data_IF_032448508194
#
_entry.id   IF_032448508194
#
_cell.length_a   1.000
_cell.length_b   1.000
_cell.length_c   1.000
_cell.angle_alpha   90.00
_cell.angle_beta   90.00
_cell.angle_gamma   90.00
#
_symmetry.space_group_name_H-M   'P 1'
#
loop_
_entity.id
_entity.type
_entity.pdbx_description
1 polymer ?
#
# COMPACT_ATOMS: atom_id res chain seq x y z
N UNK A 1 -12.50 32.18 19.24
CA UNK A 1 -11.83 30.79 19.77
C UNK A 1 -12.34 29.43 19.06
N UNK A 2 -12.48 29.17 17.83
CA UNK A 2 -13.35 27.95 16.89
C UNK A 2 -12.01 26.92 16.20
N UNK A 3 -10.98 27.52 16.70
CA UNK A 3 -10.02 26.48 15.16
C UNK A 3 -9.33 25.13 15.79
N UNK A 4 -9.33 25.38 17.65
CA UNK A 4 -9.61 23.99 17.82
C UNK A 4 -10.10 22.43 17.49
N UNK A 5 -10.99 22.55 17.13
CA UNK A 5 -12.27 21.83 17.20
C UNK A 5 -12.20 20.69 15.25
N UNK A 6 -11.77 22.23 14.61
CA UNK A 6 -11.58 21.29 13.06
C UNK A 6 -10.51 20.77 13.18
N UNK A 7 -9.08 21.04 13.68
CA UNK A 7 -8.01 19.91 13.70
C UNK A 7 -8.08 18.92 14.43
N UNK A 8 -8.50 18.76 15.97
CA UNK A 8 -8.70 17.93 16.64
C UNK A 8 -9.74 16.78 15.44
N UNK A 9 -10.45 17.09 15.10
CA UNK A 9 -11.67 16.30 14.03
C UNK A 9 -10.71 15.12 12.95
N UNK A 10 -10.21 16.21 12.65
CA UNK A 10 -9.22 15.68 11.44
C UNK A 10 -8.08 14.62 11.61
N UNK A 11 -7.64 14.75 13.00
CA UNK A 11 -6.54 14.07 13.29
C UNK A 11 -7.53 12.27 13.15
N UNK A 12 -8.17 12.06 14.31
CA UNK A 12 -9.16 11.25 14.70
C UNK A 12 -9.60 11.31 13.39
N UNK A 13 -9.90 11.21 12.77
CA UNK A 13 -10.50 10.80 11.59
C UNK A 13 -9.46 10.03 10.43
N UNK A 14 -7.96 10.55 10.61
CA UNK A 14 -6.97 10.22 10.26
C UNK A 14 -6.20 8.63 10.99
N UNK A 15 -6.36 8.96 11.83
CA UNK A 15 -6.22 7.51 12.96
C UNK A 15 -7.25 6.47 12.69
N UNK A 16 -8.45 6.82 12.58
CA UNK A 16 -9.14 5.54 12.48
C UNK A 16 -8.75 4.80 11.03
N UNK A 17 -8.76 5.87 9.65
CA UNK A 17 -8.58 5.22 8.29
C UNK A 17 -7.09 4.10 8.84
N UNK A 18 -5.93 4.78 9.43
CA UNK A 18 -4.44 4.06 9.82
C UNK A 18 -5.07 2.96 10.15
N UNK A 19 -5.50 2.92 11.41
CA UNK A 19 -5.74 1.51 12.10
C UNK A 19 -7.11 0.40 11.07
N UNK A 20 -8.00 1.00 10.56
CA UNK A 20 -8.95 -0.07 9.81
C UNK A 20 -8.29 -0.42 8.64
N UNK A 21 -7.21 -0.01 8.26
CA UNK A 21 -6.51 -0.45 6.64
C UNK A 21 -5.25 -1.45 7.07
N UNK A 22 -5.24 -1.03 8.55
CA UNK A 22 -4.18 -2.12 8.96
C UNK A 22 -4.34 -3.21 9.83
N UNK A 23 -5.70 -3.14 10.15
CA UNK A 23 -6.51 -4.10 10.73
C UNK A 23 -7.01 -5.68 9.24
N UNK A 24 -7.10 -4.30 8.18
CA UNK A 24 -7.27 -5.21 6.47
C UNK A 24 -6.49 -5.95 6.12
N UNK A 25 -5.27 -5.41 6.12
CA UNK A 25 -3.84 -5.60 5.67
C UNK A 25 -3.67 -6.87 6.28
N UNK A 26 -4.24 -7.04 7.43
CA UNK A 26 -3.69 -8.01 8.80
C UNK A 26 -4.76 -8.91 8.50
N UNK A 27 -6.29 -8.96 8.13
CA UNK A 27 -7.38 -10.00 7.88
C UNK A 27 -6.76 -10.33 6.08
N UNK A 28 -6.52 -9.81 5.70
CA UNK A 28 -6.15 -9.95 4.14
C UNK A 28 -5.03 -10.97 4.08
N UNK A 29 -3.99 -11.44 5.34
CA UNK A 29 -2.56 -12.11 5.33
C UNK A 29 -3.28 -13.36 5.48
N UNK A 30 -4.78 -13.92 6.34
CA UNK A 30 -4.87 -15.03 6.39
C UNK A 30 -5.27 -15.82 5.29
N UNK A 31 -5.44 -15.06 4.42
CA UNK A 31 -5.98 -15.41 2.61
C UNK A 31 -4.90 -15.52 2.11
N UNK A 32 -4.03 -17.15 2.17
CA UNK A 32 -2.63 -17.26 1.73
C UNK A 32 -2.94 -18.93 1.16
N UNK A 33 -2.15 -18.86 0.04
CA UNK A 33 -1.58 -20.08 -0.68
C UNK A 33 -0.59 -20.37 -0.13
N UNK A 34 0.09 -21.74 0.15
CA UNK A 34 1.72 -22.04 0.27
C UNK A 34 1.95 -22.03 -0.69
N UNK A 35 3.25 -21.79 -0.94
CA UNK A 35 4.05 -22.19 -2.43
C UNK A 35 5.20 -23.22 -2.25
N UNK A 36 6.05 -23.15 -3.07
CA UNK A 36 7.06 -23.89 -2.93
C UNK A 36 8.74 -22.52 -2.58
N UNK A 37 9.46 -22.92 -2.09
CA UNK A 37 9.97 -21.76 -1.51
C UNK A 37 10.01 -20.99 0.01
N UNK A 38 8.95 -21.28 0.31
CA UNK A 38 8.27 -20.85 1.44
C UNK A 38 7.95 -19.21 1.63
N UNK A 39 7.48 -19.05 0.83
CA UNK A 39 6.84 -17.15 0.13
C UNK A 39 5.34 -17.92 -0.53
N UNK A 40 4.34 -17.66 0.74
CA UNK A 40 3.23 -18.01 -0.01
C UNK A 40 2.18 -17.28 -1.06
N UNK A 41 1.26 -17.07 -1.78
CA UNK A 41 0.61 -16.31 -2.52
C UNK A 41 -0.20 -15.86 -1.56
N UNK A 42 -0.14 -14.56 -1.34
CA UNK A 42 -1.01 -13.62 -0.19
C UNK A 42 -1.82 -12.33 -0.66
N UNK A 43 -2.82 -12.13 0.07
CA UNK A 43 -3.94 -10.65 -0.52
C UNK A 43 -2.83 -9.63 0.39
N UNK A 44 -2.14 -10.04 1.22
CA UNK A 44 -1.65 -8.88 1.85
C UNK A 44 -0.53 -8.16 1.26
N UNK A 45 0.22 -8.65 0.02
CA UNK A 45 0.90 -7.62 -0.50
C UNK A 45 -0.16 -6.33 -1.33
N UNK A 46 -1.42 -6.91 -1.82
CA UNK A 46 -1.56 -5.82 -2.62
C UNK A 46 -2.52 -4.71 -1.15
N UNK A 47 -2.97 -5.78 -0.72
CA UNK A 47 -3.71 -4.58 0.45
C UNK A 47 -2.44 -3.59 1.01
N UNK A 48 -1.85 -3.54 1.09
CA UNK A 48 -0.16 -2.47 1.49
C UNK A 48 -0.23 -1.79 -0.12
N UNK A 49 -0.49 -1.64 -0.84
CA UNK A 49 -0.68 -1.51 -2.03
C UNK A 49 -1.71 -0.46 -2.23
N UNK A 50 -2.85 -0.71 -1.79
CA UNK A 50 -4.67 -0.35 -2.13
C UNK A 50 -4.45 0.71 -0.69
N UNK A 51 -3.89 0.65 0.43
CA UNK A 51 -3.66 1.49 1.19
C UNK A 51 -2.90 2.82 1.07
N UNK A 52 -2.15 2.95 0.25
CA UNK A 52 -1.73 3.79 -0.57
C UNK A 52 -2.31 4.41 -1.53
N UNK A 53 -3.03 3.28 -2.36
CA UNK A 53 -3.78 4.21 -3.41
C UNK A 53 -5.27 5.13 -3.19
N UNK A 54 -5.87 4.50 -2.01
CA UNK A 54 -6.87 5.01 -1.66
C UNK A 54 -6.69 6.17 -0.55
N UNK A 55 -5.66 5.88 0.45
CA UNK A 55 -5.10 6.99 1.69
C UNK A 55 -4.40 7.85 1.70
N UNK A 56 -3.97 7.39 -0.02
CA UNK A 56 -2.29 8.18 -0.16
C UNK A 56 -1.14 7.90 0.60
N UNK A 57 -0.21 8.78 0.35
CA UNK A 57 1.17 8.10 0.52
C UNK A 57 1.45 8.66 2.20
N UNK A 58 1.20 9.11 3.14
CA UNK A 58 1.35 9.58 4.35
C UNK A 58 0.56 8.27 5.12
N UNK A 59 -0.94 8.55 4.87
CA UNK A 59 -2.03 7.94 5.47
C UNK A 59 -1.63 6.25 5.42
N UNK A 60 -1.74 5.42 3.98
CA UNK A 60 -1.09 4.09 3.46
C UNK A 60 -0.27 4.36 3.92
N UNK A 61 1.01 4.82 3.86
CA UNK A 61 2.19 3.94 4.69
C UNK A 61 2.27 3.86 5.91
N UNK A 62 1.60 4.78 7.13
CA UNK A 62 1.39 4.93 8.32
C UNK A 62 0.83 3.57 8.72
N UNK A 63 -0.40 3.07 7.83
CA UNK A 63 -1.71 2.03 8.16
C UNK A 63 -0.50 0.62 7.33
N UNK A 64 0.56 0.64 6.74
CA UNK A 64 1.36 -0.61 6.36
C UNK A 64 2.41 -0.29 7.27
N UNK A 65 2.93 0.37 8.04
CA UNK A 65 3.61 0.83 9.14
C UNK A 65 3.59 0.13 10.43
N UNK A 66 1.99 0.41 10.85
CA UNK A 66 0.99 0.03 12.05
C UNK A 66 1.16 -1.67 12.07
N UNK A 67 0.88 -2.31 10.49
CA UNK A 67 0.93 -3.69 9.98
C UNK A 67 2.10 -4.38 10.87
N UNK A 68 2.92 -3.53 10.63
CA UNK A 68 4.77 -4.51 10.83
C UNK A 68 4.94 -4.30 11.72
N UNK A 69 4.59 -2.96 12.80
CA UNK A 69 5.10 -2.32 13.61
C UNK A 69 4.48 -3.92 15.30
N UNK A 70 3.00 -3.59 14.75
CA UNK A 70 2.20 -4.82 15.62
C UNK A 70 2.99 -6.40 15.29
N UNK A 71 3.60 -6.90 14.27
CA UNK A 71 4.40 -8.19 13.92
C UNK A 71 5.42 -8.28 14.49
N UNK A 72 5.99 -7.10 14.83
CA UNK A 72 7.20 -7.01 15.52
C UNK A 72 7.34 -6.83 17.15
N UNK A 73 6.09 -6.42 17.60
CA UNK A 73 6.03 -6.54 18.90
C UNK A 73 5.40 -8.02 19.23
N UNK A 74 4.95 -8.60 18.57
CA UNK A 74 4.65 -10.81 18.40
C UNK A 74 3.60 -11.13 18.63
N UNK A 75 2.73 -9.74 17.23
CA UNK A 75 1.54 -10.12 17.08
C UNK A 75 1.39 -11.15 15.66
N UNK A 76 0.69 -11.87 15.59
CA UNK A 76 0.64 -12.97 14.77
C UNK A 76 0.02 -12.28 13.41
N UNK A 77 0.57 -11.33 12.62
CA UNK A 77 -0.29 -10.74 11.77
C UNK A 77 0.38 -11.28 10.34
N UNK A 78 0.98 -12.27 9.64
CA UNK A 78 1.22 -12.83 8.67
C UNK A 78 0.86 -14.23 8.37
N UNK A 79 0.82 -14.69 7.26
CA UNK A 79 0.20 -16.05 6.88
C UNK A 79 0.65 -17.33 7.23
N UNK A 80 0.22 -17.71 7.90
CA UNK A 80 -0.04 -19.00 8.82
C UNK A 80 0.37 -18.61 10.31
N UNK A 81 0.33 -17.59 10.79
CA UNK A 81 -0.06 -17.32 12.29
C UNK A 81 1.51 -16.25 12.59
N UNK A 82 2.23 -16.20 11.88
CA UNK A 82 3.64 -15.94 12.03
C UNK A 82 3.82 -14.54 12.17
N UNK A 83 4.59 -14.52 13.36
CA UNK A 83 5.37 -12.73 13.32
C UNK A 83 6.28 -12.14 12.63
N UNK A 84 5.70 -10.53 12.12
CA UNK A 84 7.08 -10.08 11.48
C UNK A 84 8.52 -10.25 12.10
N UNK A 85 8.59 -10.50 13.49
CA UNK A 85 9.91 -10.75 13.89
C UNK A 85 10.64 -12.01 13.79
N UNK A 86 9.79 -13.35 13.60
CA UNK A 86 10.34 -14.35 13.39
C UNK A 86 10.62 -14.23 11.79
N UNK A 87 9.36 -14.09 10.95
CA UNK A 87 10.13 -13.75 9.48
C UNK A 87 10.98 -12.74 8.91
N UNK A 88 11.81 -11.67 10.23
CA UNK A 88 13.21 -10.88 9.94
C UNK A 88 14.17 -11.63 9.57
N UNK A 89 14.49 -13.39 10.01
CA UNK A 89 15.40 -14.13 9.51
C UNK A 89 15.18 -14.73 8.32
N UNK A 90 13.79 -14.55 7.86
CA UNK A 90 13.67 -15.40 6.73
C UNK A 90 13.62 -14.75 5.66
N UNK A 91 13.22 -15.41 4.14
CA UNK A 91 13.74 -14.99 3.18
C UNK A 91 12.32 -13.86 3.22
N UNK A 92 11.17 -13.57 3.40
CA UNK A 92 10.42 -12.65 2.83
C UNK A 92 10.69 -11.43 3.56
N UNK A 93 12.05 -10.86 4.34
CA UNK A 93 12.25 -9.74 4.88
C UNK A 93 12.40 -8.64 3.74
N UNK A 94 12.70 -8.90 2.52
CA UNK A 94 13.10 -7.93 1.69
C UNK A 94 11.42 -7.33 1.30
N UNK A 95 10.78 -8.30 1.29
CA UNK A 95 8.91 -7.90 0.80
C UNK A 95 8.52 -6.92 1.77
N UNK A 96 8.73 -6.70 3.49
CA UNK A 96 8.31 -5.96 4.05
C UNK A 96 8.79 -4.27 4.07
N UNK A 97 9.99 -4.29 3.24
CA UNK A 97 10.65 -3.28 2.88
C UNK A 97 9.92 -2.61 1.81
N UNK A 98 9.70 -3.42 0.78
CA UNK A 98 8.94 -3.41 -0.61
C UNK A 98 7.37 -2.72 -0.22
N UNK A 99 6.58 -3.51 0.79
CA UNK A 99 5.08 -3.30 1.71
C UNK A 99 5.47 -1.45 1.55
N UNK A 100 5.97 -1.01 2.22
CA UNK A 100 6.26 0.63 3.08
C UNK A 100 6.69 1.49 1.67
N UNK A 101 7.65 0.87 0.62
CA UNK A 101 7.94 1.40 -0.41
C UNK A 101 7.18 1.63 -1.42
N UNK A 102 6.10 0.54 -1.56
CA UNK A 102 5.18 0.31 -2.67
C UNK A 102 4.02 1.11 -2.15
N UNK A 103 3.51 1.17 -0.86
CA UNK A 103 2.62 1.90 -0.36
C UNK A 103 2.69 3.70 -0.45
N UNK A 104 3.94 3.46 -0.33
CA UNK A 104 4.07 5.45 -0.54
C UNK A 104 4.27 5.74 -1.52
N UNK A 105 4.69 5.03 -2.50
CA UNK A 105 4.91 5.71 -4.43
C UNK A 105 3.80 5.41 -4.78
N UNK A 106 2.67 4.18 -4.48
CA UNK A 106 1.82 4.42 -5.32
C UNK A 106 0.73 5.17 -4.85
N UNK A 107 1.07 5.10 -3.71
CA UNK A 107 -0.20 6.22 -2.86
C UNK A 107 0.28 8.08 -3.62
N UNK A 108 1.61 7.98 -3.64
CA UNK A 108 2.07 9.32 -4.49
C UNK A 108 1.73 9.61 -5.74
N UNK A 109 1.84 8.78 -6.85
CA UNK A 109 1.27 8.24 -7.91
C UNK A 109 0.27 8.65 -8.20
N UNK A 110 -0.91 7.66 -7.36
CA UNK A 110 -1.74 7.92 -6.91
C UNK A 110 -3.01 9.25 -7.38
N UNK A 111 -2.24 9.67 -5.89
CA UNK A 111 -2.55 11.17 -5.92
C UNK A 111 -2.27 12.39 -6.77
N UNK A 112 -1.66 12.17 -7.06
CA UNK A 112 -0.82 13.20 -8.37
C UNK A 112 -1.58 12.89 -9.59
N UNK A 113 -2.08 12.00 -9.92
CA UNK A 113 -2.82 11.59 -11.33
C UNK A 113 -4.19 12.49 -11.19
N UNK A 114 -4.49 12.71 -12.52
CA UNK A 114 -6.10 13.48 -12.35
C UNK A 114 -7.14 13.20 -11.73
N UNK A 115 -8.05 13.84 -11.77
CA UNK A 115 -9.32 13.56 -10.79
C UNK A 115 -10.05 13.10 -11.84
N UNK A 116 -10.50 13.36 -12.99
CA UNK A 116 -11.22 13.37 -13.76
C UNK A 116 -10.86 11.85 -14.64
N UNK A 117 -11.76 11.10 -15.32
CA UNK A 117 -11.31 10.21 -16.43
C UNK A 117 -11.17 10.18 -17.38
N UNK A 118 -10.21 9.95 -18.40
CA UNK A 118 -9.90 8.34 -17.97
C UNK A 118 -8.31 8.50 -17.22
N UNK A 119 -7.61 9.65 -17.51
CA UNK A 119 -6.52 10.02 -16.54
C UNK A 119 -6.51 9.68 -15.36
N UNK A 120 -7.34 9.61 -14.47
CA UNK A 120 -7.83 8.96 -13.27
C UNK A 120 -7.09 7.34 -13.12
N UNK A 121 -7.80 6.72 -13.98
CA UNK A 121 -7.80 5.33 -13.85
C UNK A 121 -6.11 4.96 -14.39
N UNK A 122 -5.98 5.73 -15.48
CA UNK A 122 -4.47 5.11 -15.85
C UNK A 122 -3.63 5.83 -15.06
N UNK A 123 -3.82 6.64 -14.03
CA UNK A 123 -3.05 6.78 -12.91
C UNK A 123 -2.94 5.93 -12.03
N UNK A 124 -3.93 5.16 -11.45
CA UNK A 124 -4.53 4.33 -10.37
C UNK A 124 -3.60 2.78 -11.09
N UNK A 125 -3.61 2.67 -12.13
CA UNK A 125 -2.92 1.54 -12.86
C UNK A 125 -1.41 1.34 -12.88
N UNK A 126 -1.09 3.32 -13.37
CA UNK A 126 0.40 3.17 -13.13
C UNK A 126 0.78 2.65 -11.61
N UNK A 127 0.19 3.56 -10.74
CA UNK A 127 0.41 3.22 -9.57
C UNK A 127 0.57 1.67 -8.74
N UNK A 128 -0.49 0.96 -9.12
CA UNK A 128 -0.42 -0.34 -8.91
C UNK A 128 0.80 -1.40 -9.45
N UNK A 129 1.04 -1.20 -10.86
CA UNK A 129 2.01 -1.58 -11.55
C UNK A 129 3.44 -1.70 -11.14
N UNK A 130 3.61 0.26 -10.82
CA UNK A 130 5.19 0.59 -10.01
C UNK A 130 4.97 0.00 -8.39
N UNK A 131 4.04 -0.02 -7.90
CA UNK A 131 3.63 -0.82 -6.21
C UNK A 131 4.08 -2.28 -6.35
N UNK A 132 3.65 -3.04 -7.53
CA UNK A 132 3.94 -4.63 -7.69
C UNK A 132 5.36 -4.51 -7.66
N UNK A 133 6.13 -3.91 -9.14
CA UNK A 133 7.55 -3.89 -9.53
C UNK A 133 8.45 -3.72 -8.06
N UNK A 134 8.30 -2.02 -6.98
CA UNK A 134 8.63 -2.21 -6.01
C UNK A 134 8.69 -3.46 -5.14
N UNK A 135 7.72 -3.78 -5.05
CA UNK A 135 7.68 -5.38 -4.22
C UNK A 135 8.73 -6.77 -4.50
N UNK A 136 8.22 -6.60 -6.07
CA UNK A 136 9.43 -7.64 -6.01
C UNK A 136 10.87 -7.41 -6.09
N UNK A 137 11.10 -5.95 -6.54
CA UNK A 137 12.29 -5.04 -6.62
C UNK A 137 13.38 -5.81 -4.99
N UNK A 138 12.59 -5.32 -4.06
CA UNK A 138 12.80 -5.25 -2.60
C UNK A 138 12.94 -6.82 -2.08
N UNK A 139 11.86 -7.48 -2.68
CA UNK A 139 11.89 -8.75 -2.23
C UNK A 139 13.06 -9.89 -3.06
N UNK A 140 12.85 -9.34 -4.43
CA UNK A 140 14.43 -10.03 -4.89
C UNK A 140 16.15 -9.84 -4.59
N UNK A 141 16.20 -8.40 -3.85
CA UNK A 141 17.22 -8.26 -3.46
C UNK A 141 16.97 -8.34 -1.62
N UNK A 142 16.09 -8.74 -1.16
CA UNK A 142 16.30 -9.34 0.21
C UNK A 142 16.75 -11.09 0.61
N UNK A 143 15.78 -11.83 -0.92
CA UNK A 143 16.35 -13.19 -1.36
C UNK A 143 17.82 -12.91 -1.68
N UNK A 144 18.55 -12.32 -2.54
CA UNK A 144 20.00 -12.16 -2.62
C UNK A 144 21.01 -12.03 -1.26
N UNK A 145 20.01 -11.57 -0.42
CA UNK A 145 20.61 -10.79 1.10
C UNK A 145 21.12 -11.85 1.47
N UNK A 146 19.78 -13.29 1.23
CA UNK A 146 19.90 -14.38 2.12
C UNK A 146 20.70 -15.33 1.90
N UNK A 147 21.15 -15.44 0.37
CA UNK A 147 22.31 -16.14 -0.30
C UNK A 147 21.96 -16.74 -1.67
N UNK A 148 20.58 -16.38 -1.94
CA UNK A 148 20.13 -16.88 -3.05
C UNK A 148 20.87 -16.74 -3.93
N UNK A 149 21.12 -16.94 -5.62
CA UNK A 149 21.65 -16.44 -6.63
C UNK A 149 20.37 -15.84 -7.06
N UNK A 150 20.93 -15.00 -7.97
CA UNK A 150 19.97 -13.99 -8.86
C UNK A 150 19.14 -14.56 -9.31
N UNK A 151 19.26 -15.59 -10.25
CA UNK A 151 18.48 -16.21 -10.88
C UNK A 151 17.54 -17.45 -10.21
N UNK A 152 18.02 -17.21 -9.04
CA UNK A 152 16.85 -18.26 -8.21
C UNK A 152 16.06 -17.15 -7.82
N UNK A 153 16.28 -16.16 -7.33
CA UNK A 153 15.70 -15.34 -6.63
C UNK A 153 14.36 -14.79 -7.66
N UNK A 154 14.77 -14.76 -8.95
CA UNK A 154 14.10 -13.89 -10.18
C UNK A 154 13.00 -15.23 -10.39
N UNK A 155 13.59 -16.26 -10.25
CA UNK A 155 12.57 -17.40 -10.44
C UNK A 155 11.79 -17.53 -9.24
N UNK A 156 11.88 -17.44 -8.33
CA UNK A 156 10.75 -17.86 -7.16
C UNK A 156 9.57 -16.53 -7.41
N UNK A 157 10.12 -15.67 -8.33
CA UNK A 157 8.81 -14.40 -8.55
C UNK A 157 7.58 -14.86 -9.55
N UNK A 158 8.13 -15.77 -10.81
CA UNK A 158 7.34 -15.89 -11.75
C UNK A 158 6.27 -16.33 -11.14
N UNK A 159 5.62 -17.51 -10.01
CA UNK A 159 4.63 -18.02 -9.66
C UNK A 159 3.67 -16.95 -9.02
N UNK A 160 4.02 -15.24 -8.95
CA UNK A 160 3.40 -14.20 -8.26
C UNK A 160 2.80 -13.80 -9.70
N UNK A 161 3.16 -13.60 -10.50
CA UNK A 161 2.77 -12.74 -11.69
C UNK A 161 1.56 -12.91 -12.08
N UNK A 162 1.27 -14.11 -12.26
CA UNK A 162 -0.79 -14.18 -12.88
C UNK A 162 -1.47 -13.53 -11.49
N UNK A 163 -1.25 -14.28 -10.35
CA UNK A 163 -2.26 -13.73 -9.42
C UNK A 163 -1.90 -12.53 -8.82
N UNK A 164 -0.70 -11.96 -8.95
CA UNK A 164 -1.06 -10.42 -8.33
C UNK A 164 -1.36 -9.37 -9.59
N UNK A 165 -1.60 -10.00 -11.17
CA UNK A 165 -1.88 -9.28 -12.42
C UNK A 165 -3.44 -9.40 -11.53
N UNK A 166 -4.03 -10.45 -11.54
CA UNK A 166 -5.75 -10.06 -11.44
C UNK A 166 -5.94 -9.15 -9.93
N UNK A 167 -4.85 -9.49 -8.49
CA UNK A 167 -5.30 -8.47 -7.97
C UNK A 167 -5.09 -7.24 -8.43
N UNK A 168 -3.79 -6.72 -9.17
CA UNK A 168 -3.94 -5.26 -9.45
C UNK A 168 -5.11 -4.83 -10.64
N UNK A 169 -6.12 -5.93 -11.14
CA UNK A 169 -7.27 -5.14 -11.98
C UNK A 169 -7.91 -5.04 -10.47
N UNK A 170 -8.75 -5.80 -9.71
CA UNK A 170 -9.32 -5.89 -8.70
C UNK A 170 -8.97 -4.53 -7.85
N UNK A 171 -7.53 -4.21 -7.11
CA UNK A 171 -7.32 -3.27 -6.84
C UNK A 171 -8.09 -1.71 -7.20
N UNK A 172 -7.25 -1.80 -8.58
CA UNK A 172 -7.60 -0.86 -9.56
C UNK A 172 -9.32 -0.22 -9.46
N UNK A 173 -10.15 -1.48 -9.47
CA UNK A 173 -11.32 -1.34 -9.65
C UNK A 173 -11.96 -1.11 -8.10
N UNK A 174 -11.49 -1.42 -6.82
CA UNK A 174 -11.61 -1.23 -5.54
C UNK A 174 -11.42 0.34 -5.09
N UNK A 175 -10.22 1.19 -5.92
CA UNK A 175 -9.97 2.43 -5.28
C UNK A 175 -10.27 3.46 -6.18
N UNK A 176 -10.69 2.81 -7.35
CA UNK A 176 -11.62 3.86 -8.22
C UNK A 176 -13.12 4.08 -7.69
N UNK A 177 -13.62 2.55 -7.25
CA UNK A 177 -15.08 2.83 -6.56
C UNK A 177 -15.22 3.28 -5.43
N UNK A 178 -13.94 3.51 -4.26
CA UNK A 178 -13.82 4.02 -3.21
C UNK A 178 -13.88 5.86 -3.18
N UNK A 179 -12.87 6.23 -4.41
CA UNK A 179 -12.74 7.50 -4.88
C UNK A 179 -14.08 8.09 -5.65
N UNK A 180 -14.87 7.32 -5.76
CA UNK A 180 -16.03 7.59 -6.48
C UNK A 180 -17.07 8.21 -5.12
N UNK A 181 -17.09 6.72 -4.51
CA UNK A 181 -17.94 6.97 -3.37
C UNK A 181 -17.63 8.30 -2.57
N UNK A 182 -16.31 8.46 -2.33
CA UNK A 182 -15.78 9.43 -1.20
C UNK A 182 -14.66 10.08 -1.35
N UNK A 183 -15.22 11.11 -2.27
CA UNK A 183 -14.38 12.28 -3.15
C UNK A 183 -13.34 12.63 -1.82
N UNK A 184 -14.32 13.66 -0.78
CA UNK A 184 -13.08 13.86 0.29
C UNK A 184 -11.90 13.64 1.03
N UNK A 185 -12.05 12.20 0.38
CA UNK A 185 -10.49 11.35 0.95
C UNK A 185 -9.67 11.93 0.34
N UNK A 186 -9.57 12.84 -0.73
CA UNK A 186 -8.31 13.49 -0.92
C UNK A 186 -8.38 14.80 -1.40
N UNK A 187 -7.60 15.86 -0.69
CA UNK A 187 -7.94 16.85 0.02
C UNK A 187 -7.89 17.92 -1.74
N UNK A 188 -9.32 18.84 -1.69
CA UNK A 188 -9.03 19.43 -2.80
C UNK A 188 -7.95 20.33 -2.86
N UNK A 189 -7.03 20.40 -4.05
CA UNK A 189 -6.20 21.29 -4.63
C UNK A 189 -7.23 23.11 -4.78
N UNK A 190 -6.66 23.50 -3.33
CA UNK A 190 -7.69 25.12 -3.77
C UNK A 190 -6.54 26.11 -4.99
N UNK A 191 -7.47 26.19 -5.94
CA UNK A 191 -6.65 27.01 -7.03
C UNK A 191 -5.90 27.99 -6.24
N UNK A 192 -5.06 29.11 -6.72
CA UNK A 192 -4.55 29.96 -6.37
C UNK A 192 -5.45 30.98 -6.62
N UNK A 193 -6.08 31.41 -5.29
CA UNK A 193 -7.08 32.72 -5.11
C UNK A 193 -6.87 33.61 -6.12
N UNK A 194 -7.56 34.07 -7.22
CA UNK A 194 -6.35 35.19 -8.10
C UNK A 194 -6.89 36.22 -7.52
N UNK A 195 -6.34 36.91 -6.79
CA UNK A 195 -6.75 38.28 -6.02
C UNK A 195 -7.39 38.96 -6.85
N UNK A 196 -8.49 39.57 -6.78
CA UNK A 196 -8.57 40.86 -7.80
C UNK A 196 -7.94 41.85 -7.89
N UNK A 197 -7.39 42.06 -9.33
CA UNK A 197 -6.23 43.43 -9.36
C UNK A 197 -7.59 44.51 -8.88
N UNK A 198 -6.76 45.08 -7.96
CA UNK A 198 -7.55 46.52 -7.59
C UNK A 198 -6.12 47.27 -8.60
N UNK A 199 -7.03 47.64 -9.37
CA UNK A 199 -6.45 48.81 -10.61
C UNK A 199 -8.20 49.43 -10.67
N UNK A 200 -7.82 50.95 -9.58
CA UNK A 200 -8.41 52.20 -10.17
C UNK A 200 -7.99 52.84 -9.40
#
# INVERSE_FOLDING_TARGET
MTTSSSASRSYTRDIAYIAVFAALIIALGFFSIPLAAGIPIVLQNIACILAGLILGPRRGTLAVALFLLLGLVGIPVLPGGRTVLTALSGPTVGYFVGYLLSAFVAGLIAWSSPRKQPGFLIGLSIAVVVGVLIQYTCGTIGLVLRGTDLTGALKIQVPFFIPDTIKAVVAVSIATAVHLALPDLRPQRTAPSIAPNKAA
#
